data_IF_786585781259
#
_entry.id   IF_786585781259
#
_cell.length_a   1.000
_cell.length_b   1.000
_cell.length_c   1.000
_cell.angle_alpha   90.00
_cell.angle_beta   90.00
_cell.angle_gamma   90.00
#
_symmetry.space_group_name_H-M   'P 1'
#
loop_
_entity.id
_entity.type
_entity.pdbx_description
1 polymer ?
#
# COMPACT_ATOMS: atom_id res chain seq x y z
N UNK A 1 -8.09 -31.43 -0.03
CA UNK A 1 -7.42 -30.85 -0.53
C UNK A 1 -5.98 -31.20 -1.37
N UNK A 2 -6.13 -31.87 -2.68
CA UNK A 2 -5.13 -32.21 -3.12
C UNK A 2 -3.74 -31.57 -3.23
N UNK A 3 -2.89 -32.41 -3.19
CA UNK A 3 -1.34 -32.56 -2.78
C UNK A 3 -0.63 -31.60 -3.97
N UNK A 4 0.01 -30.74 -3.63
CA UNK A 4 0.52 -29.98 -4.78
C UNK A 4 2.13 -30.71 -5.55
N UNK A 5 1.82 -30.84 -6.96
CA UNK A 5 3.57 -31.57 -7.62
C UNK A 5 4.47 -30.62 -6.80
N UNK A 6 5.98 -31.45 -7.58
CA UNK A 6 7.03 -30.83 -7.07
C UNK A 6 7.10 -29.79 -8.08
N UNK A 7 6.94 -29.83 -9.60
CA UNK A 7 6.96 -28.71 -10.20
C UNK A 7 6.21 -27.24 -9.53
N UNK A 8 5.23 -27.35 -9.00
CA UNK A 8 4.82 -26.33 -8.78
C UNK A 8 4.98 -25.48 -7.27
N UNK A 9 5.56 -26.41 -6.27
CA UNK A 9 6.48 -26.18 -5.60
C UNK A 9 7.35 -25.79 -5.80
N UNK A 10 8.07 -25.67 -6.96
CA UNK A 10 9.40 -24.98 -7.16
C UNK A 10 8.88 -24.06 -7.47
N UNK A 11 8.02 -23.30 -8.77
CA UNK A 11 7.71 -22.38 -8.92
C UNK A 11 7.16 -21.79 -8.32
N UNK A 12 6.43 -21.70 -6.71
CA UNK A 12 6.24 -20.85 -5.71
C UNK A 12 7.78 -20.67 -5.28
N UNK A 13 8.50 -21.38 -5.15
CA UNK A 13 10.00 -21.04 -4.44
C UNK A 13 10.46 -19.71 -5.16
N UNK A 14 10.91 -20.13 -6.37
CA UNK A 14 11.21 -19.61 -7.41
C UNK A 14 10.71 -18.32 -7.20
N UNK A 15 9.38 -18.15 -7.41
CA UNK A 15 8.98 -16.86 -7.11
C UNK A 15 8.55 -16.13 -6.23
N UNK A 16 8.80 -16.84 -5.18
CA UNK A 16 9.57 -16.11 -3.77
C UNK A 16 10.46 -15.17 -4.06
N UNK A 17 11.60 -16.26 -4.07
CA UNK A 17 12.99 -16.07 -4.18
C UNK A 17 13.08 -14.61 -5.20
N UNK A 18 12.88 -14.63 -5.98
CA UNK A 18 12.38 -13.04 -7.15
C UNK A 18 11.96 -12.06 -6.38
N UNK A 19 10.54 -12.63 -5.88
CA UNK A 19 9.83 -11.43 -4.96
C UNK A 19 10.74 -10.62 -3.95
N UNK A 20 11.20 -11.57 -3.22
CA UNK A 20 11.75 -11.09 -2.35
C UNK A 20 13.32 -10.44 -2.74
N UNK A 21 13.75 -10.84 -3.32
CA UNK A 21 15.38 -9.86 -3.98
C UNK A 21 14.40 -8.99 -4.30
N UNK A 22 13.65 -8.65 -5.19
CA UNK A 22 13.48 -7.05 -6.23
C UNK A 22 12.85 -6.44 -4.71
N UNK A 23 12.27 -6.92 -3.08
CA UNK A 23 12.09 -5.72 -2.24
C UNK A 23 13.49 -5.60 -1.69
N UNK A 24 14.61 -6.73 -1.66
CA UNK A 24 15.65 -5.82 -1.07
C UNK A 24 16.08 -5.23 -2.04
N UNK A 25 16.71 -5.40 -3.54
CA UNK A 25 17.01 -4.64 -4.13
C UNK A 25 16.29 -3.11 -4.41
N UNK A 26 15.46 -2.94 -4.14
CA UNK A 26 14.56 -1.37 -4.12
C UNK A 26 14.98 -0.78 -2.87
N UNK A 27 15.57 -0.96 -1.70
CA UNK A 27 15.70 -0.59 -1.02
C UNK A 27 17.02 -0.32 -0.89
N UNK A 28 18.04 -0.80 -1.62
CA UNK A 28 19.55 -0.64 -1.95
C UNK A 28 19.49 0.22 -3.35
N UNK A 29 18.85 0.70 -4.43
CA UNK A 29 19.07 1.62 -5.19
C UNK A 29 17.70 2.16 -5.86
N UNK A 30 17.68 2.94 -6.73
CA UNK A 30 16.62 4.01 -7.06
C UNK A 30 15.99 2.84 -8.61
N UNK A 31 14.75 2.57 -8.09
CA UNK A 31 13.70 1.65 -9.16
C UNK A 31 14.39 2.01 -10.72
N UNK A 32 14.43 2.96 -10.85
CA UNK A 32 14.51 3.34 -12.58
C UNK A 32 15.52 2.23 -12.97
N UNK A 33 16.60 2.03 -11.75
CA UNK A 33 18.25 1.60 -12.33
C UNK A 33 17.72 -0.05 -12.12
N UNK A 34 16.63 -0.42 -11.37
CA UNK A 34 16.50 -2.07 -11.38
C UNK A 34 16.23 -2.07 -12.81
N UNK A 35 16.87 -3.60 -13.56
CA UNK A 35 16.56 -4.25 -14.44
C UNK A 35 16.10 -5.69 -14.41
N UNK A 36 15.66 -6.00 -15.07
CA UNK A 36 15.36 -7.75 -15.30
C UNK A 36 16.12 -8.47 -15.12
N UNK A 37 17.58 -8.48 -15.50
CA UNK A 37 18.93 -8.54 -15.94
C UNK A 37 19.17 -8.73 -14.35
N UNK A 38 19.52 -7.66 -13.64
CA UNK A 38 19.86 -7.48 -12.37
C UNK A 38 19.20 -8.11 -11.72
N UNK A 39 18.02 -8.40 -11.19
CA UNK A 39 17.33 -8.91 -10.30
C UNK A 39 17.73 -10.31 -10.49
N UNK A 40 17.47 -10.78 -11.99
CA UNK A 40 17.60 -12.31 -12.05
C UNK A 40 19.21 -13.20 -11.92
N UNK A 41 19.91 -11.77 -11.78
CA UNK A 41 21.46 -12.40 -11.25
C UNK A 41 21.68 -12.49 -9.94
N UNK A 42 20.92 -11.67 -9.10
CA UNK A 42 20.60 -11.41 -7.74
C UNK A 42 20.20 -12.69 -7.25
N UNK A 43 19.04 -13.07 -7.97
CA UNK A 43 18.04 -14.13 -7.31
C UNK A 43 18.92 -15.35 -7.62
N UNK A 44 19.71 -15.30 -8.40
CA UNK A 44 20.31 -16.94 -9.34
C UNK A 44 19.10 -17.63 -9.91
N UNK A 45 18.78 -16.52 -10.92
CA UNK A 45 17.45 -17.46 -11.59
C UNK A 45 17.48 -17.29 -13.25
N UNK A 46 17.73 -17.53 -14.26
CA UNK A 46 17.26 -17.14 -15.54
C UNK A 46 16.78 -16.49 -15.96
N UNK A 47 16.75 -15.50 -16.67
CA UNK A 47 15.62 -14.29 -17.65
C UNK A 47 14.80 -14.75 -18.04
N UNK A 48 14.75 -16.12 -18.76
CA UNK A 48 13.78 -16.93 -19.10
C UNK A 48 12.62 -17.51 -17.74
N UNK A 49 13.34 -17.30 -16.93
CA UNK A 49 12.46 -17.96 -15.43
C UNK A 49 11.67 -16.90 -14.89
N UNK A 50 12.16 -16.22 -15.19
CA UNK A 50 11.57 -14.52 -14.82
C UNK A 50 10.31 -14.41 -15.14
N UNK A 51 10.61 -14.22 -16.74
CA UNK A 51 9.61 -13.96 -17.42
C UNK A 51 8.61 -15.06 -17.55
N UNK A 52 8.57 -16.03 -17.62
CA UNK A 52 7.68 -17.30 -16.73
C UNK A 52 7.10 -16.82 -15.02
N UNK A 53 7.30 -15.85 -14.54
CA UNK A 53 6.36 -15.26 -13.71
C UNK A 53 5.84 -14.06 -13.71
N UNK A 54 6.60 -13.16 -13.92
CA UNK A 54 6.57 -11.61 -14.20
C UNK A 54 6.79 -11.08 -15.51
N UNK A 55 5.70 -10.48 -16.12
CA UNK A 55 6.15 -9.58 -17.46
C UNK A 55 7.20 -8.43 -17.46
N UNK A 56 7.04 -7.90 -16.42
CA UNK A 56 8.29 -6.74 -16.10
C UNK A 56 8.66 -6.52 -14.40
N UNK A 57 9.19 -5.52 -13.97
CA UNK A 57 9.53 -5.28 -12.76
C UNK A 57 8.11 -4.52 -11.94
N UNK A 58 7.24 -3.91 -13.06
CA UNK A 58 5.97 -3.34 -12.37
C UNK A 58 5.40 -4.09 -11.97
N UNK A 59 4.98 -5.80 -12.69
CA UNK A 59 4.30 -6.86 -12.24
C UNK A 59 4.62 -7.24 -10.55
N UNK A 60 6.08 -7.16 -10.40
CA UNK A 60 5.82 -7.08 -8.73
C UNK A 60 5.52 -6.11 -8.17
N UNK A 61 5.87 -5.12 -8.34
CA UNK A 61 5.24 -4.24 -7.73
C UNK A 61 3.24 -3.79 -7.83
N UNK A 62 2.84 -4.59 -8.72
CA UNK A 62 1.44 -4.66 -8.70
C UNK A 62 1.30 -5.93 -7.30
N UNK A 63 2.47 -7.14 -7.69
CA UNK A 63 1.90 -8.00 -6.78
C UNK A 63 2.30 -7.31 -5.42
N UNK A 64 2.58 -6.96 -4.92
CA UNK A 64 3.09 -6.10 -3.70
C UNK A 64 2.05 -5.14 -3.20
N UNK A 65 1.49 -4.67 -3.66
CA UNK A 65 -0.14 -4.06 -3.51
C UNK A 65 -1.70 -4.76 -3.89
N UNK A 66 -1.37 -5.97 -4.07
CA UNK A 66 -1.97 -6.84 -3.68
C UNK A 66 -2.40 -7.66 -2.58
N UNK A 67 -1.24 -8.19 -2.09
CA UNK A 67 -0.86 -8.14 -0.56
C UNK A 67 -0.60 -7.46 0.24
N UNK A 68 -0.84 -6.15 -0.12
CA UNK A 68 -1.18 -5.03 1.10
C UNK A 68 -2.53 -4.75 1.50
N UNK A 69 -3.22 -5.43 0.03
CA UNK A 69 -4.56 -5.11 -0.01
C UNK A 69 -5.15 -6.63 0.69
N UNK A 70 -4.64 -7.92 0.36
CA UNK A 70 -5.14 -8.76 1.41
C UNK A 70 -4.75 -8.71 3.10
N UNK A 71 -3.67 -7.81 3.31
CA UNK A 71 -2.72 -7.21 4.21
C UNK A 71 -3.78 -6.67 5.53
N UNK A 72 -4.16 -5.98 4.90
CA UNK A 72 -4.99 -4.60 5.10
C UNK A 72 -6.78 -5.08 5.03
N UNK A 73 -6.86 -5.65 4.33
CA UNK A 73 -8.43 -6.42 4.46
C UNK A 73 -8.22 -7.63 6.01
N UNK A 74 -7.22 -8.33 5.97
CA UNK A 74 -7.27 -9.45 7.44
C UNK A 74 -6.97 -8.60 8.50
N UNK A 75 -6.27 -7.74 8.53
CA UNK A 75 -6.58 -6.57 9.58
C UNK A 75 -7.93 -6.11 9.93
N UNK A 76 -8.38 -5.57 9.24
CA UNK A 76 -9.31 -5.35 9.35
C UNK A 76 -10.97 -5.63 9.51
N UNK A 77 -10.75 -7.23 9.31
CA UNK A 77 -11.67 -8.13 9.70
C UNK A 77 -11.79 -8.63 11.01
N UNK A 78 -10.08 -8.28 11.54
CA UNK A 78 -9.92 -8.99 12.66
C UNK A 78 -10.03 -8.07 13.74
N UNK A 79 -10.94 -6.64 13.16
CA UNK A 79 -11.02 -5.47 14.02
C UNK A 79 -10.05 -4.90 14.58
N UNK A 80 -9.01 -4.96 13.98
CA UNK A 80 -7.56 -4.25 14.32
C UNK A 80 -7.49 -3.04 14.18
N UNK A 81 -8.77 -2.52 13.13
CA UNK A 81 -8.54 -0.95 13.24
C UNK A 81 -9.47 -0.19 14.52
N UNK A 82 -8.72 -0.14 15.14
CA UNK A 82 -9.67 0.39 16.62
C UNK A 82 -9.98 1.93 16.33
N UNK A 83 -11.23 1.43 16.84
CA UNK A 83 -12.51 2.98 16.60
C UNK A 83 -13.80 2.42 16.77
N UNK A 84 -14.91 3.04 17.21
CA UNK A 84 -16.33 3.13 17.41
C UNK A 84 -16.93 3.80 16.75
N UNK A 85 -16.27 4.97 16.26
CA UNK A 85 -16.75 6.24 15.75
C UNK A 85 -16.10 5.85 14.23
N UNK A 86 -16.87 6.77 13.17
CA UNK A 86 -16.53 6.79 11.96
C UNK A 86 -15.02 7.83 11.85
N UNK A 87 -14.90 8.71 12.81
CA UNK A 87 -14.02 9.22 12.48
C UNK A 87 -12.83 8.53 13.06
N UNK A 88 -12.72 7.91 14.30
CA UNK A 88 -12.13 6.74 14.88
C UNK A 88 -11.22 5.85 13.76
N UNK A 89 -12.58 5.00 12.58
CA UNK A 89 -12.00 4.13 12.00
C UNK A 89 -11.21 4.51 11.00
N UNK A 90 -11.34 6.10 10.60
CA UNK A 90 -10.54 6.61 9.60
C UNK A 90 -9.32 6.79 9.83
N UNK A 91 -8.88 7.45 11.40
CA UNK A 91 -7.72 7.07 11.84
C UNK A 91 -6.75 6.14 11.75
N UNK A 92 -7.60 5.39 12.18
CA UNK A 92 -7.20 3.84 12.42
C UNK A 92 -6.45 3.06 10.84
N UNK A 93 -7.51 3.54 10.29
CA UNK A 93 -7.40 2.82 8.28
C UNK A 93 -5.76 3.87 8.41
N UNK A 94 -5.60 5.31 8.01
CA UNK A 94 -4.45 5.63 7.70
C UNK A 94 -3.21 5.51 8.23
N UNK A 95 -3.42 5.04 9.93
CA UNK A 95 -2.57 4.38 11.18
C UNK A 95 -1.72 3.11 10.42
N UNK A 96 -2.89 1.96 9.79
CA UNK A 96 -2.52 1.04 9.39
C UNK A 96 -2.16 1.16 7.79
N UNK A 97 -2.36 2.21 7.23
CA UNK A 97 -1.74 2.45 6.04
C UNK A 97 -0.02 2.79 6.05
N UNK A 98 0.08 3.69 7.14
CA UNK A 98 1.50 4.41 7.13
C UNK A 98 2.13 3.13 7.55
N UNK A 99 1.74 2.02 8.91
CA UNK A 99 2.59 0.99 9.23
C UNK A 99 2.83 -0.03 7.70
N UNK A 100 2.00 0.04 6.80
CA UNK A 100 2.28 -0.54 5.44
C UNK A 100 3.71 0.00 4.44
N UNK A 101 3.50 1.48 4.62
CA UNK A 101 4.72 1.94 3.97
C UNK A 101 6.11 1.54 4.72
N UNK A 102 5.87 1.96 5.84
CA UNK A 102 7.07 1.75 6.89
C UNK A 102 7.52 0.10 6.72
N UNK A 103 7.02 -0.86 6.51
CA UNK A 103 6.75 -2.49 6.68
C UNK A 103 7.62 -2.70 5.53
N UNK A 104 7.17 -1.82 3.88
CA UNK A 104 7.77 -2.11 3.04
C UNK A 104 9.11 -1.79 2.56
N UNK A 105 9.02 -0.36 3.44
CA UNK A 105 10.39 0.53 3.60
C UNK A 105 10.41 1.86 2.53
N UNK A 106 11.36 2.50 2.58
CA UNK A 106 11.91 3.69 1.87
C UNK A 106 11.57 3.74 0.74
N UNK A 107 12.48 2.81 0.13
CA UNK A 107 13.47 2.68 -0.99
C UNK A 107 12.19 1.73 -2.03
N UNK A 108 10.96 1.47 -1.30
CA UNK A 108 9.33 1.07 -2.57
C UNK A 108 8.96 1.89 -2.12
N UNK A 109 8.85 2.38 -1.21
CA UNK A 109 7.92 3.92 -0.82
C UNK A 109 7.76 4.72 -2.37
N UNK A 110 9.56 5.36 -2.35
CA UNK A 110 10.03 6.05 -3.25
C UNK A 110 9.85 5.84 -4.80
N UNK A 111 9.95 4.35 -4.97
CA UNK A 111 9.61 3.56 -6.37
C UNK A 111 7.83 4.33 -6.32
N UNK A 112 6.86 4.03 -5.81
CA UNK A 112 6.24 4.30 -6.19
C UNK A 112 5.36 5.73 -6.46
N UNK A 113 6.16 6.93 -6.49
CA UNK A 113 5.68 8.10 -6.53
C UNK A 113 6.65 8.60 -7.76
N UNK A 114 6.02 8.26 -8.71
CA UNK A 114 6.01 8.79 -10.17
C UNK A 114 4.72 8.50 -11.01
N UNK A 115 4.37 9.14 -12.09
CA UNK A 115 2.89 9.20 -12.91
C UNK A 115 3.45 8.31 -13.96
N UNK A 116 3.62 7.67 -13.74
CA UNK A 116 3.96 6.15 -14.96
C UNK A 116 3.13 4.83 -13.63
N UNK A 117 3.01 5.29 -12.62
CA UNK A 117 2.66 4.20 -11.14
C UNK A 117 1.03 4.69 -11.07
N UNK A 118 0.16 4.07 -12.48
CA UNK A 118 -1.78 4.15 -11.96
C UNK A 118 -2.31 3.36 -10.55
N UNK A 119 -1.47 2.87 -9.84
CA UNK A 119 -1.75 1.69 -8.63
C UNK A 119 -2.54 2.99 -7.95
N UNK A 120 -2.23 3.93 -7.63
CA UNK A 120 -3.05 4.94 -6.98
C UNK A 120 -4.15 5.31 -7.35
N UNK A 121 -4.57 5.48 -8.50
CA UNK A 121 -6.27 6.06 -9.11
C UNK A 121 -6.62 4.59 -9.31
N UNK A 122 -6.34 3.18 -9.11
CA UNK A 122 -7.30 2.07 -9.03
C UNK A 122 -8.68 2.24 -8.16
N UNK A 123 -9.88 2.68 -8.52
CA UNK A 123 -10.66 2.73 -7.32
C UNK A 123 -10.89 1.11 -7.20
N UNK A 124 -10.84 -0.05 -7.74
CA UNK A 124 -11.62 -1.05 -7.34
C UNK A 124 -10.47 -1.79 -6.25
N UNK A 125 -9.56 -0.65 -5.59
CA UNK A 125 -8.84 -1.82 -4.74
C UNK A 125 -9.54 -1.87 -3.49
N UNK A 126 -9.36 -2.93 -2.69
CA UNK A 126 -10.36 -3.07 -1.26
C UNK A 126 -10.29 -1.65 -0.44
N UNK A 127 -8.77 -1.56 -0.12
CA UNK A 127 -8.78 -0.21 0.59
C UNK A 127 -8.98 0.78 0.23
N UNK A 128 -9.18 0.98 -0.86
CA UNK A 128 -10.17 2.63 -1.50
C UNK A 128 -11.54 2.08 -1.02
N UNK A 129 -12.67 1.02 -1.83
CA UNK A 129 -13.91 0.92 -1.46
C UNK A 129 -14.14 0.35 0.43
N UNK A 130 -13.36 0.16 0.73
CA UNK A 130 -12.99 0.17 2.14
C UNK A 130 -13.07 1.58 3.11
N UNK A 131 -12.32 1.97 3.21
CA UNK A 131 -12.32 3.86 2.93
C UNK A 131 -13.50 4.30 2.91
N UNK A 132 -14.04 4.29 1.38
CA UNK A 132 -15.32 4.61 1.08
C UNK A 132 -16.65 4.12 1.48
N UNK A 133 -16.85 3.28 2.46
CA UNK A 133 -17.79 2.60 2.93
C UNK A 133 -18.02 2.83 4.27
N UNK A 134 -16.69 3.52 4.78
CA UNK A 134 -16.73 4.25 6.36
C UNK A 134 -17.50 5.22 6.19
N UNK A 135 -16.89 6.19 5.13
CA UNK A 135 -17.31 7.59 5.10
C UNK A 135 -18.50 7.50 4.86
N UNK A 136 -19.19 6.86 3.93
CA UNK A 136 -20.94 6.88 3.48
C UNK A 136 -21.55 6.56 5.01
N UNK A 137 -20.72 5.38 6.24
CA UNK A 137 -22.00 4.60 7.28
C UNK A 137 -21.54 6.06 7.88
N UNK A 138 -20.36 7.03 8.00
CA UNK A 138 -20.26 7.79 8.83
C UNK A 138 -21.09 8.85 8.72
N UNK A 139 -21.56 9.11 7.16
CA UNK A 139 -22.19 10.23 6.94
C UNK A 139 -23.75 9.68 7.49
N UNK A 140 -24.04 8.84 7.12
CA UNK A 140 -25.58 8.26 7.40
C UNK A 140 -25.31 8.00 9.38
N UNK A 141 -25.11 7.48 9.84
CA UNK A 141 -24.80 7.78 11.56
C UNK A 141 -24.63 9.18 11.62
N UNK A 142 -24.87 10.33 10.73
CA UNK A 142 -24.45 11.78 11.42
C UNK A 142 -22.92 11.92 11.88
N UNK A 143 -21.87 10.84 12.18
CA UNK A 143 -21.09 11.52 12.57
C UNK A 143 -19.70 12.07 11.94
N UNK A 144 -20.01 12.30 10.50
CA UNK A 144 -19.19 13.31 10.09
C UNK A 144 -20.74 14.39 9.07
N UNK A 145 -20.13 15.08 9.77
CA UNK A 145 -20.93 16.42 9.02
C UNK A 145 -19.70 17.62 8.28
N UNK A 146 -20.40 17.14 7.09
CA UNK A 146 -19.74 18.22 5.84
C UNK A 146 -20.51 18.27 4.91
N UNK A 147 -20.14 19.21 3.91
CA UNK A 147 -20.69 20.25 2.83
C UNK A 147 -20.07 18.98 1.69
N UNK A 148 -19.39 18.36 1.96
CA UNK A 148 -18.53 17.49 0.85
C UNK A 148 -18.93 16.07 1.20
N UNK A 149 -18.81 15.58 -0.52
CA UNK A 149 -19.60 14.03 -0.55
C UNK A 149 -18.30 13.09 -0.18
N UNK A 150 -18.74 12.31 0.22
CA UNK A 150 -17.76 11.05 0.52
C UNK A 150 -16.65 10.73 -0.34
N UNK A 151 -17.08 10.69 -1.82
CA UNK A 151 -16.04 10.77 -2.71
C UNK A 151 -15.03 12.05 -2.48
N UNK A 152 -15.64 13.54 -2.10
CA UNK A 152 -14.36 13.99 -2.12
C UNK A 152 -13.62 14.09 -1.17
N UNK A 153 -14.27 13.59 0.47
CA UNK A 153 -13.41 13.21 1.69
C UNK A 153 -12.56 12.12 1.03
N UNK A 154 -12.97 11.24 0.48
CA UNK A 154 -11.99 10.27 -0.06
C UNK A 154 -10.80 10.43 -0.72
N UNK A 155 -11.12 11.53 -1.94
CA UNK A 155 -10.19 12.43 -2.83
C UNK A 155 -9.26 13.24 -1.42
N UNK A 156 -9.79 13.60 -0.95
CA UNK A 156 -9.22 14.68 0.13
C UNK A 156 -7.93 13.56 1.15
N UNK A 157 -8.64 12.58 1.80
CA UNK A 157 -8.38 11.82 2.69
C UNK A 157 -6.71 11.13 1.90
N UNK A 158 -7.11 10.50 0.77
CA UNK A 158 -6.03 9.84 0.09
C UNK A 158 -5.13 10.89 -0.34
N UNK A 159 -4.95 11.91 -0.79
CA UNK A 159 -4.16 13.11 -1.36
C UNK A 159 -3.26 13.58 -0.25
N UNK A 160 -4.08 13.48 0.89
CA UNK A 160 -2.58 14.53 2.06
C UNK A 160 -2.22 12.86 2.41
N UNK A 161 -2.56 11.87 2.37
CA UNK A 161 -2.10 10.59 2.53
C UNK A 161 -1.07 10.66 2.13
N UNK A 162 -1.01 10.97 0.87
CA UNK A 162 -0.14 10.78 -0.18
C UNK A 162 0.86 11.30 -0.18
N UNK A 163 0.87 12.92 0.08
CA UNK A 163 1.48 14.05 0.37
C UNK A 163 2.23 13.85 1.30
N UNK A 164 2.05 13.26 2.72
CA UNK A 164 2.64 12.77 4.19
C UNK A 164 3.54 11.76 2.99
N UNK A 165 3.39 10.71 3.06
CA UNK A 165 4.05 9.75 2.58
C UNK A 165 5.35 10.02 1.52
N UNK A 166 4.85 11.25 0.73
CA UNK A 166 5.76 12.11 -0.69
C UNK A 166 6.86 12.60 0.27
N UNK A 167 6.74 13.56 1.70
CA UNK A 167 7.15 14.49 1.60
C UNK A 167 8.28 13.41 2.73
N UNK A 168 7.80 12.42 3.79
CA UNK A 168 8.43 11.26 4.16
C UNK A 168 9.77 10.71 3.32
N UNK A 169 9.64 10.61 2.17
CA UNK A 169 10.45 9.95 1.12
C UNK A 169 11.12 11.40 0.71
N UNK A 170 10.76 12.75 0.13
CA UNK A 170 11.79 13.46 -0.02
C UNK A 170 13.31 14.35 1.04
N UNK A 171 12.79 13.95 2.52
CA UNK A 171 13.22 13.91 3.58
C UNK A 171 14.12 12.89 3.98
N UNK A 172 14.28 11.60 3.13
CA UNK A 172 15.03 10.31 3.26
C UNK A 172 14.47 9.83 4.69
N UNK A 173 13.43 9.82 4.78
CA UNK A 173 12.70 9.01 6.35
C UNK A 173 13.19 9.54 7.45
N UNK A 174 13.19 10.97 7.49
CA UNK A 174 14.24 11.63 8.47
C UNK A 174 13.01 12.08 10.04
N UNK A 175 11.25 11.53 9.38
CA UNK A 175 10.30 11.92 10.52
C UNK A 175 9.85 10.14 10.60
N UNK A 176 8.92 9.80 11.57
CA UNK A 176 8.04 8.73 12.15
C UNK A 176 6.62 9.04 11.27
N UNK A 177 6.79 8.36 9.93
CA UNK A 177 5.75 7.88 9.43
C UNK A 177 4.02 8.21 10.03
N UNK A 178 4.59 7.24 10.78
CA UNK A 178 3.14 6.49 11.56
C UNK A 178 2.52 7.90 12.12
N UNK A 179 3.45 9.00 13.05
CA UNK A 179 3.31 9.92 13.87
C UNK A 179 2.66 10.94 12.90
N UNK A 180 3.23 11.58 11.69
CA UNK A 180 3.03 12.06 11.22
C UNK A 180 1.61 12.09 10.27
N UNK A 181 1.83 10.39 9.77
CA UNK A 181 0.20 10.13 9.27
C UNK A 181 -1.15 10.45 10.68
N UNK A 182 -0.49 9.74 11.57
CA UNK A 182 -1.78 10.24 12.44
C UNK A 182 -1.98 11.22 12.68
N UNK A 183 -1.49 12.37 12.66
CA UNK A 183 -1.37 13.88 13.22
C UNK A 183 -1.98 15.04 12.14
N UNK A 184 -1.83 14.36 10.63
CA UNK A 184 -2.52 15.55 10.14
C UNK A 184 -3.75 14.93 9.31
N UNK A 185 -4.27 13.46 9.46
CA UNK A 185 -5.41 12.89 9.34
C UNK A 185 -6.21 13.18 10.36
N UNK A 186 -5.58 13.22 11.78
CA UNK A 186 -6.30 14.07 12.69
C UNK A 186 -6.89 15.82 12.33
N UNK A 187 -6.15 16.37 12.02
CA UNK A 187 -6.55 17.33 11.48
C UNK A 187 -7.69 17.40 10.55
N UNK A 188 -7.26 17.06 9.62
CA UNK A 188 -8.14 16.51 8.24
C UNK A 188 -9.49 16.18 8.84
N UNK A 189 -9.88 15.18 9.62
CA UNK A 189 -11.53 14.71 10.14
C UNK A 189 -11.73 15.55 11.14
N UNK A 190 -11.08 16.43 11.89
CA UNK A 190 -11.67 17.24 12.74
C UNK A 190 -12.28 18.83 12.10
N UNK A 191 -12.04 18.67 10.90
CA UNK A 191 -13.23 19.14 9.86
C UNK A 191 -14.18 19.18 9.78
N UNK A 192 -14.48 17.88 9.85
CA UNK A 192 -15.75 17.09 9.34
C UNK A 192 -16.55 16.40 10.49
N UNK A 193 -15.79 16.22 12.04
CA UNK A 193 -16.21 16.19 12.93
C UNK A 193 -17.87 17.23 13.15
N UNK A 194 -18.65 16.24 14.44
CA UNK A 194 -20.06 17.08 14.54
C UNK A 194 -19.32 17.99 15.55
#
# INVERSE_FOLDING_TARGET
>A
MAKLTKRKLQAIKTKAIIYNTFLEMVQECEFEKLTVEKICKRANVSVGTFYHHYRNKYDIMEEIFHRADDFFQEKMLNNQIKGKTAIEKIIGFFDLLAQIYTRYGLGFSKALFNTRNNLFVNDKRIMVTMLRDILVQGVEDNQIVSDLTAEELKRILFTTARGIVFDWCLRDGDFSLEKAMHQYILLVVRAVAP
#
